data_IF_669431588251
#
_entry.id   IF_669431588251
#
_cell.length_a   1.000
_cell.length_b   1.000
_cell.length_c   1.000
_cell.angle_alpha   90.00
_cell.angle_beta   90.00
_cell.angle_gamma   90.00
#
_symmetry.space_group_name_H-M   'P 1'
#
loop_
_entity.id
_entity.type
_entity.pdbx_description
1 polymer ?
#
# COMPACT_ATOMS: atom_id res chain seq x y z
N UNK A 1 61.52 32.28 5.97
CA UNK A 1 60.07 31.41 6.62
C UNK A 1 59.13 31.48 5.35
N UNK A 2 58.79 30.42 4.64
CA UNK A 2 58.26 30.10 3.67
C UNK A 2 56.45 30.02 4.43
N UNK A 3 55.49 30.90 4.09
CA UNK A 3 54.37 30.61 4.28
C UNK A 3 53.45 30.62 3.15
N UNK A 4 52.89 29.65 2.80
CA UNK A 4 51.53 29.51 1.78
C UNK A 4 51.53 27.63 0.64
N UNK A 5 50.60 27.27 1.31
CA UNK A 5 49.78 26.18 0.41
C UNK A 5 48.50 25.82 0.94
N UNK A 6 48.01 26.63 1.96
CA UNK A 6 46.55 26.13 2.28
C UNK A 6 45.71 25.52 1.30
N UNK A 7 45.75 26.57 0.15
CA UNK A 7 44.25 26.08 -1.16
C UNK A 7 44.38 24.45 -2.31
N UNK A 8 45.72 23.94 -1.86
CA UNK A 8 45.21 22.14 -3.09
C UNK A 8 45.41 21.38 -1.89
N UNK A 9 45.71 21.43 -0.66
CA UNK A 9 45.44 19.94 0.41
C UNK A 9 43.86 20.27 0.51
N UNK A 10 43.39 21.17 0.90
CA UNK A 10 41.91 21.62 1.39
C UNK A 10 41.03 21.30 -0.18
N UNK A 11 41.51 21.33 -1.25
CA UNK A 11 40.84 21.59 -2.48
C UNK A 11 40.82 19.51 -2.51
N UNK A 12 41.87 18.90 -2.56
CA UNK A 12 42.02 17.40 -2.64
C UNK A 12 41.10 16.65 -1.71
N UNK A 13 41.15 17.16 -0.52
CA UNK A 13 40.34 16.40 0.43
C UNK A 13 38.22 16.83 0.37
N UNK A 14 38.54 17.78 -0.26
CA UNK A 14 36.73 18.08 -0.76
C UNK A 14 36.94 17.34 -1.95
N UNK A 15 37.74 17.47 -2.88
CA UNK A 15 37.05 16.35 -3.98
C UNK A 15 37.10 15.09 -3.45
N UNK A 16 37.71 13.99 -2.75
CA UNK A 16 38.00 12.87 -2.39
C UNK A 16 36.65 12.99 -1.64
N UNK A 17 36.00 13.68 -0.44
CA UNK A 17 35.13 13.33 0.32
C UNK A 17 34.22 14.17 0.02
N UNK A 18 33.84 15.06 -0.79
CA UNK A 18 32.70 15.36 -1.68
C UNK A 18 32.27 14.36 -2.76
N UNK A 19 33.17 13.74 -3.55
CA UNK A 19 32.88 12.52 -4.34
C UNK A 19 32.29 11.33 -3.47
N UNK A 20 32.61 11.14 -2.26
CA UNK A 20 32.14 10.01 -1.53
C UNK A 20 30.50 10.64 -1.02
N UNK A 21 30.55 11.69 -0.47
CA UNK A 21 29.10 12.09 0.01
C UNK A 21 28.37 12.47 -1.27
N UNK A 22 28.40 12.20 -2.77
CA UNK A 22 27.67 12.94 -3.43
C UNK A 22 27.28 11.14 -3.71
N UNK A 23 28.11 9.88 -3.89
CA UNK A 23 27.73 8.71 -4.59
C UNK A 23 27.19 8.42 -3.28
N UNK A 24 27.27 8.93 -2.17
CA UNK A 24 25.82 7.99 -0.79
C UNK A 24 24.66 9.11 -0.82
N UNK A 25 25.00 10.23 -1.82
CA UNK A 25 23.11 11.16 -1.46
C UNK A 25 22.77 10.04 -2.57
N UNK A 26 23.42 10.24 -4.48
CA UNK A 26 22.71 9.30 -5.13
C UNK A 26 22.45 7.96 -4.68
N UNK A 27 23.27 7.27 -4.02
CA UNK A 27 22.56 5.78 -3.35
C UNK A 27 21.54 5.76 -2.95
N UNK A 28 21.20 6.79 -1.43
CA UNK A 28 20.29 7.53 -0.97
C UNK A 28 18.77 7.75 -1.49
N UNK A 29 19.20 8.36 -3.16
CA UNK A 29 17.90 8.91 -3.21
C UNK A 29 17.45 8.12 -4.52
N UNK A 30 18.09 6.93 -5.06
CA UNK A 30 17.84 5.75 -5.53
C UNK A 30 17.37 4.75 -4.63
N UNK A 31 17.58 4.47 -3.30
CA UNK A 31 17.36 3.83 -2.64
C UNK A 31 15.70 3.83 -2.16
N UNK A 32 15.89 5.34 -1.92
CA UNK A 32 14.47 6.17 -1.45
C UNK A 32 13.46 6.12 -2.82
N UNK A 33 13.94 5.99 -3.78
CA UNK A 33 12.82 5.27 -4.52
C UNK A 33 12.24 3.87 -5.14
N UNK A 34 12.81 2.88 -4.00
CA UNK A 34 12.63 1.33 -4.08
C UNK A 34 11.80 1.35 -2.84
N UNK A 35 11.27 2.36 -1.65
CA UNK A 35 11.15 2.20 -0.48
C UNK A 35 9.63 2.34 -0.92
N UNK A 36 8.73 1.73 -0.54
CA UNK A 36 7.17 1.64 -0.70
C UNK A 36 6.50 2.75 -1.26
N UNK A 37 5.30 2.82 -1.30
CA UNK A 37 4.82 4.63 -0.77
C UNK A 37 4.87 4.16 0.24
N UNK A 38 4.03 5.20 1.11
CA UNK A 38 3.53 5.25 1.90
C UNK A 38 2.59 4.26 2.32
N UNK A 39 1.79 4.00 3.54
CA UNK A 39 0.63 3.11 3.35
C UNK A 39 -0.23 3.73 3.27
N UNK A 40 -1.54 3.38 2.31
CA UNK A 40 -2.36 4.13 1.78
C UNK A 40 -3.12 4.54 3.27
N UNK A 41 -3.40 6.29 3.43
CA UNK A 41 -4.04 7.16 4.89
C UNK A 41 -5.79 6.57 4.45
N UNK A 42 -6.06 5.95 3.16
CA UNK A 42 -7.59 5.74 2.98
C UNK A 42 -7.76 4.16 2.43
N UNK A 43 -8.70 3.30 3.02
CA UNK A 43 -8.89 2.32 2.05
C UNK A 43 -10.63 1.73 2.15
N UNK A 44 -11.05 1.39 1.14
CA UNK A 44 -12.29 0.76 0.62
C UNK A 44 -12.79 -0.32 1.17
N UNK A 45 -13.91 -0.42 1.89
CA UNK A 45 -14.08 -2.24 2.37
C UNK A 45 -15.51 -2.34 1.86
N UNK A 46 -15.78 -3.55 1.09
CA UNK A 46 -17.35 -3.82 0.94
C UNK A 46 -17.81 -5.13 1.97
N UNK A 47 -18.73 -4.82 2.56
CA UNK A 47 -19.22 -5.66 3.93
C UNK A 47 -20.85 -6.51 3.36
N UNK A 48 -21.37 -6.89 4.20
CA UNK A 48 -22.72 -7.47 3.90
C UNK A 48 -23.93 -5.86 4.40
N UNK A 49 -24.74 -6.39 4.97
CA UNK A 49 -26.12 -5.40 5.21
C UNK A 49 -25.04 -4.58 6.38
N UNK A 50 -26.06 -3.29 6.68
CA UNK A 50 -25.45 -2.48 7.75
C UNK A 50 -25.93 -3.41 9.27
N UNK A 51 -26.70 -4.33 9.34
CA UNK A 51 -27.02 -5.45 10.40
C UNK A 51 -26.59 -6.34 10.61
N UNK A 52 -25.65 -7.38 9.65
CA UNK A 52 -24.73 -8.42 9.50
C UNK A 52 -23.46 -8.91 10.32
N UNK A 53 -22.50 -9.52 10.50
CA UNK A 53 -21.82 -9.88 10.96
C UNK A 53 -20.93 -8.85 10.27
N UNK A 54 -20.62 -8.56 8.93
CA UNK A 54 -19.52 -8.30 8.35
C UNK A 54 -19.72 -6.80 8.43
N UNK A 55 -20.81 -6.43 8.95
CA UNK A 55 -20.26 -4.68 8.92
C UNK A 55 -19.95 -4.29 10.34
N UNK A 56 -20.56 -5.40 11.51
CA UNK A 56 -20.18 -5.36 12.78
C UNK A 56 -18.23 -5.40 12.46
N UNK A 57 -18.04 -6.22 11.80
CA UNK A 57 -16.32 -6.27 12.09
C UNK A 57 -15.75 -5.25 11.19
N UNK A 58 -16.18 -5.01 10.34
CA UNK A 58 -15.71 -3.62 9.25
C UNK A 58 -15.65 -2.55 10.32
N UNK A 59 -16.57 -1.94 11.14
CA UNK A 59 -16.33 -1.25 11.89
C UNK A 59 -15.24 -1.15 12.93
N UNK A 60 -15.23 -2.68 13.23
CA UNK A 60 -14.00 -3.01 14.23
C UNK A 60 -13.13 -2.33 13.64
N UNK A 61 -12.59 -3.09 12.71
CA UNK A 61 -11.39 -2.60 11.85
C UNK A 61 -11.11 -0.76 11.39
N UNK A 62 -12.10 -0.24 11.26
CA UNK A 62 -11.93 0.87 10.97
C UNK A 62 -11.48 1.58 12.53
N UNK A 63 -11.39 1.00 13.87
CA UNK A 63 -11.48 2.09 14.97
C UNK A 63 -10.08 1.67 15.07
N UNK A 64 -9.62 0.22 14.64
CA UNK A 64 -8.13 -0.39 15.00
C UNK A 64 -7.35 0.70 13.83
N UNK A 65 -7.89 0.76 12.50
CA UNK A 65 -7.11 1.31 11.25
C UNK A 65 -6.84 3.21 11.90
N UNK A 66 -8.13 3.36 12.62
CA UNK A 66 -7.83 5.02 13.21
C UNK A 66 -6.95 5.60 13.50
N UNK A 67 -6.51 4.58 14.19
CA UNK A 67 -5.54 4.27 15.42
C UNK A 67 -3.56 4.61 14.43
N UNK A 68 -3.51 4.41 13.61
CA UNK A 68 -2.71 4.27 12.98
C UNK A 68 -2.87 5.64 11.65
N UNK A 69 -3.57 6.06 11.52
CA UNK A 69 -3.66 7.31 10.79
C UNK A 69 -4.67 7.13 9.27
N UNK A 70 -5.26 5.37 9.24
CA UNK A 70 -5.51 4.85 8.19
C UNK A 70 -7.38 4.87 8.02
N UNK A 71 -7.92 5.49 7.05
CA UNK A 71 -9.27 5.80 7.02
C UNK A 71 -9.64 4.61 6.62
N UNK A 72 -10.67 3.79 7.12
CA UNK A 72 -11.78 2.61 6.71
C UNK A 72 -12.62 3.32 6.12
N UNK A 73 -13.29 2.93 5.00
CA UNK A 73 -14.56 3.63 4.46
C UNK A 73 -15.36 2.69 4.26
N UNK A 74 -16.66 2.08 4.75
CA UNK A 74 -17.14 0.76 4.51
C UNK A 74 -18.34 1.42 3.92
N UNK A 75 -18.65 0.21 2.92
CA UNK A 75 -19.56 -0.05 1.70
C UNK A 75 -20.43 -1.22 1.98
N UNK A 76 -21.62 -0.73 2.39
CA UNK A 76 -22.56 -1.67 2.55
C UNK A 76 -23.36 -2.22 1.03
N UNK A 77 -23.41 -3.73 1.06
CA UNK A 77 -23.71 -4.71 0.09
C UNK A 77 -24.72 -5.38 0.41
N UNK A 78 -25.46 -6.32 -0.69
CA UNK A 78 -26.42 -7.14 -0.49
C UNK A 78 -25.51 -8.48 -0.43
N UNK A 79 -24.26 -8.45 -0.90
CA UNK A 79 -23.61 -9.97 -0.03
C UNK A 79 -22.64 -10.19 -0.58
N UNK A 80 -21.94 -11.24 -0.44
CA UNK A 80 -20.26 -11.55 -1.16
C UNK A 80 -20.24 -11.99 -2.50
N UNK A 81 -21.54 -11.83 -3.28
CA UNK A 81 -21.29 -11.80 -4.77
C UNK A 81 -20.86 -10.43 -5.31
N UNK A 82 -22.01 -9.40 -4.98
CA UNK A 82 -21.93 -7.79 -5.06
C UNK A 82 -20.73 -7.59 -4.34
N UNK A 83 -20.02 -7.30 -3.63
CA UNK A 83 -18.54 -7.49 -3.15
C UNK A 83 -17.11 -8.34 -3.68
N UNK A 84 -17.60 -9.24 -4.69
CA UNK A 84 -16.43 -9.83 -5.73
C UNK A 84 -16.81 -8.91 -6.60
N UNK A 85 -17.62 -8.68 -7.23
CA UNK A 85 -18.21 -7.53 -8.50
C UNK A 85 -17.36 -6.27 -8.37
N UNK A 86 -17.48 -6.19 -7.28
CA UNK A 86 -16.94 -4.82 -7.13
C UNK A 86 -15.26 -4.63 -6.81
N UNK A 87 -15.29 -5.44 -6.07
CA UNK A 87 -13.57 -6.15 -6.01
C UNK A 87 -12.92 -6.34 -7.35
N UNK A 88 -13.41 -7.03 -8.56
CA UNK A 88 -12.92 -7.32 -9.68
C UNK A 88 -13.45 -5.92 -10.92
N UNK A 89 -14.19 -4.91 -10.02
CA UNK A 89 -14.41 -3.69 -11.03
C UNK A 89 -13.04 -2.74 -11.40
N UNK A 90 -12.89 -2.40 -12.35
CA UNK A 90 -11.78 -2.02 -13.10
C UNK A 90 -11.94 -0.41 -12.94
N UNK A 91 -12.98 -0.09 -11.67
CA UNK A 91 -12.76 1.49 -10.94
C UNK A 91 -11.54 1.46 -10.47
N UNK A 92 -11.64 0.29 -9.73
CA UNK A 92 -10.41 0.60 -8.76
C UNK A 92 -11.39 1.10 -7.27
N UNK A 93 -12.14 1.21 -6.88
CA UNK A 93 -13.08 1.70 -6.20
C UNK A 93 -13.55 1.58 -4.59
N UNK A 94 -12.77 0.18 -5.00
CA UNK A 94 -12.64 -0.92 -3.23
C UNK A 94 -11.27 -1.83 -3.49
N UNK A 95 -10.87 -1.64 -2.18
CA UNK A 95 -9.77 -2.15 -2.08
C UNK A 95 -9.73 -3.50 -1.22
N UNK A 96 -10.84 -3.82 -0.75
CA UNK A 96 -11.31 -4.87 0.55
C UNK A 96 -12.76 -5.50 0.05
N UNK A 97 -12.94 -6.50 0.76
CA UNK A 97 -14.44 -6.87 0.48
C UNK A 97 -14.22 -8.41 1.55
N UNK A 98 -15.45 -8.49 2.32
CA UNK A 98 -15.90 -9.45 2.88
C UNK A 98 -16.86 -10.54 1.85
N UNK A 99 -16.17 -11.55 1.95
CA UNK A 99 -16.91 -12.80 1.03
C UNK A 99 -16.80 -14.21 1.93
N UNK A 100 -17.59 -15.01 1.93
CA UNK A 100 -18.04 -16.31 2.36
C UNK A 100 -17.36 -17.48 1.73
N UNK A 101 -16.27 -18.43 1.89
CA UNK A 101 -16.22 -19.26 1.61
C UNK A 101 -17.36 -19.77 0.63
N UNK A 102 -16.89 -20.36 -0.74
CA UNK A 102 -17.81 -21.32 -1.55
C UNK A 102 -18.45 -20.29 -2.33
N UNK A 103 -18.67 -18.81 -2.26
CA UNK A 103 -19.44 -18.32 -3.48
C UNK A 103 -18.65 -18.05 -4.48
N UNK A 104 -17.50 -18.40 -5.08
CA UNK A 104 -17.38 -18.55 -6.44
C UNK A 104 -17.94 -19.86 -7.19
N UNK A 105 -18.28 -21.16 -6.64
CA UNK A 105 -19.57 -22.22 -7.14
C UNK A 105 -20.47 -21.75 -7.30
N UNK A 106 -20.68 -21.20 -6.30
CA UNK A 106 -22.51 -20.69 -7.09
C UNK A 106 -22.46 -19.11 -7.85
N UNK A 107 -21.39 -18.50 -8.37
CA UNK A 107 -21.47 -17.68 -9.49
C UNK A 107 -21.04 -17.97 -10.61
N UNK A 108 -20.62 -18.61 -11.28
CA UNK A 108 -20.53 -19.37 -12.62
C UNK A 108 -19.20 -18.72 -12.76
N UNK A 109 -18.35 -18.64 -12.05
CA UNK A 109 -17.00 -18.46 -11.90
C UNK A 109 -15.74 -19.52 -11.75
N UNK A 110 -16.56 -20.26 -12.49
CA UNK A 110 -15.63 -21.58 -11.92
C UNK A 110 -14.75 -21.71 -13.04
N UNK A 111 -13.40 -21.84 -12.93
CA UNK A 111 -12.52 -22.37 -13.96
C UNK A 111 -12.94 -23.44 -14.57
N UNK A 112 -12.60 -23.09 -16.09
CA UNK A 112 -13.01 -24.12 -17.33
C UNK A 112 -12.01 -25.18 -16.94
N UNK A 113 -12.00 -26.29 -16.30
CA UNK A 113 -11.67 -27.67 -16.61
C UNK A 113 -11.56 -28.78 -15.07
N UNK A 114 -12.22 -28.40 -14.32
CA UNK A 114 -12.24 -29.27 -12.97
C UNK A 114 -13.24 -30.05 -13.15
N UNK A 115 -13.31 -31.65 -13.11
CA UNK A 115 -14.49 -32.03 -13.10
C UNK A 115 -14.63 -32.70 -11.88
N UNK A 116 -15.82 -32.74 -11.31
CA UNK A 116 -16.67 -33.47 -9.86
C UNK A 116 -15.80 -35.38 -9.95
#
# INVERSE_FOLDING_TARGET
MPQRSANRTDREYLITYGSAILIAIIGFWVAYQFVQPAPPDRIVISTGRADGAYYLFARQYRDLLAGSGIELDIRTSAGSVENIKRLLAADGHLDLAFVQGGTNQDTGLAEPGVPG
#
